data_IF_512451692038
#
_entry.id   IF_512451692038
#
_cell.length_a   1.000
_cell.length_b   1.000
_cell.length_c   1.000
_cell.angle_alpha   90.00
_cell.angle_beta   90.00
_cell.angle_gamma   90.00
#
_symmetry.space_group_name_H-M   'P 1'
#
loop_
_entity.id
_entity.type
_entity.pdbx_description
1 polymer ?
#
# COMPACT_ATOMS: atom_id res chain seq x y z
N UNK A 1 -67.78 -11.74 -3.57
CA UNK A 1 -67.21 -12.86 -3.82
C UNK A 1 -65.96 -12.50 -4.90
N UNK A 2 -66.26 -11.84 -5.94
CA UNK A 2 -64.79 -10.96 -6.78
C UNK A 2 -64.16 -10.87 -6.11
N UNK A 3 -64.39 -9.78 -5.14
CA UNK A 3 -62.98 -9.16 -4.41
C UNK A 3 -62.33 -9.75 -3.44
N UNK A 4 -62.90 -11.20 -3.13
CA UNK A 4 -62.43 -12.42 -2.12
C UNK A 4 -61.37 -12.90 -3.06
N UNK A 5 -61.15 -13.35 -4.19
CA UNK A 5 -60.87 -13.75 -5.15
C UNK A 5 -59.85 -13.14 -5.95
N UNK A 6 -59.84 -11.55 -5.93
CA UNK A 6 -59.23 -10.71 -6.30
C UNK A 6 -58.16 -10.70 -5.03
N UNK A 7 -58.39 -10.83 -4.02
CA UNK A 7 -57.77 -10.66 -2.97
C UNK A 7 -56.55 -11.93 -2.46
N UNK A 8 -57.19 -13.29 -2.70
CA UNK A 8 -56.40 -14.54 -2.66
C UNK A 8 -55.24 -14.72 -4.16
N UNK A 9 -55.67 -13.85 -4.79
CA UNK A 9 -54.55 -13.63 -6.22
C UNK A 9 -53.86 -12.89 -6.18
N UNK A 10 -53.60 -11.74 -5.60
CA UNK A 10 -52.87 -10.35 -5.26
C UNK A 10 -51.69 -11.09 -4.09
N UNK A 11 -52.20 -11.61 -3.36
CA UNK A 11 -51.43 -12.30 -1.84
C UNK A 11 -50.87 -13.51 -2.63
N UNK A 12 -51.08 -14.24 -3.70
CA UNK A 12 -50.35 -15.16 -4.21
C UNK A 12 -49.09 -14.52 -5.43
N UNK A 13 -49.29 -13.55 -6.20
CA UNK A 13 -48.43 -12.86 -7.09
C UNK A 13 -47.54 -12.01 -5.61
N UNK A 14 -48.25 -11.75 -4.76
CA UNK A 14 -47.13 -11.22 -3.87
C UNK A 14 -46.55 -11.91 -3.25
N UNK A 15 -46.76 -12.73 -3.10
CA UNK A 15 -45.38 -14.56 -2.50
C UNK A 15 -44.61 -15.16 -3.82
N UNK A 16 -45.30 -14.89 -5.25
CA UNK A 16 -44.12 -15.34 -6.29
C UNK A 16 -43.25 -13.87 -6.40
N UNK A 17 -43.80 -12.57 -6.39
CA UNK A 17 -42.66 -11.53 -6.50
C UNK A 17 -41.89 -12.03 -5.63
N UNK A 18 -42.38 -11.93 -4.17
CA UNK A 18 -41.13 -12.04 -2.80
C UNK A 18 -40.30 -12.99 -3.02
N UNK A 19 -40.64 -14.36 -3.72
CA UNK A 19 -39.65 -15.36 -3.98
C UNK A 19 -38.30 -15.24 -4.88
N UNK A 20 -39.27 -14.26 -6.11
CA UNK A 20 -38.07 -13.84 -7.15
C UNK A 20 -37.24 -12.74 -6.65
N UNK A 21 -37.79 -12.03 -5.94
CA UNK A 21 -36.70 -10.68 -5.25
C UNK A 21 -35.47 -11.49 -4.44
N UNK A 22 -36.05 -12.67 -3.47
CA UNK A 22 -34.94 -13.57 -2.80
C UNK A 22 -33.98 -13.99 -3.96
N UNK A 23 -34.58 -14.81 -5.19
CA UNK A 23 -33.38 -15.32 -5.93
C UNK A 23 -32.88 -14.47 -6.57
N UNK A 24 -33.24 -12.63 -6.98
CA UNK A 24 -32.33 -12.28 -7.67
C UNK A 24 -31.12 -11.73 -6.37
N UNK A 25 -31.66 -11.20 -5.45
CA UNK A 25 -30.61 -10.83 -4.51
C UNK A 25 -29.38 -11.91 -3.83
N UNK A 26 -29.97 -13.26 -3.84
CA UNK A 26 -29.24 -14.29 -3.99
C UNK A 26 -27.85 -14.66 -5.21
N UNK A 27 -28.35 -14.25 -5.91
CA UNK A 27 -27.89 -14.12 -7.21
C UNK A 27 -26.78 -12.99 -7.25
N UNK A 28 -27.15 -11.65 -7.42
CA UNK A 28 -26.58 -10.58 -7.66
C UNK A 28 -25.55 -10.07 -6.93
N UNK A 29 -25.74 -11.02 -5.51
CA UNK A 29 -24.68 -10.64 -4.20
C UNK A 29 -23.92 -11.95 -4.28
N UNK A 30 -24.08 -13.01 -5.24
CA UNK A 30 -23.20 -14.46 -5.49
C UNK A 30 -23.34 -15.39 -4.08
N UNK A 31 -24.48 -15.13 -3.45
CA UNK A 31 -24.40 -15.99 -1.92
C UNK A 31 -24.53 -17.11 -1.79
N UNK A 32 -24.95 -17.70 -2.79
CA UNK A 32 -24.74 -19.46 -3.25
C UNK A 32 -23.62 -20.05 -3.48
N UNK A 33 -23.00 -19.45 -4.59
CA UNK A 33 -21.46 -20.00 -4.74
C UNK A 33 -20.65 -19.46 -3.51
N UNK A 34 -20.61 -18.47 -2.59
CA UNK A 34 -19.89 -18.23 -1.38
C UNK A 34 -20.68 -18.93 -0.68
N UNK A 35 -21.42 -19.02 0.02
CA UNK A 35 -21.39 -20.32 1.15
C UNK A 35 -21.36 -21.93 0.86
N UNK A 36 -21.68 -22.15 -0.58
CA UNK A 36 -21.21 -23.56 -0.93
C UNK A 36 -19.53 -23.62 -1.44
N UNK A 37 -18.43 -22.54 -0.90
CA UNK A 37 -17.05 -22.24 -1.23
C UNK A 37 -16.77 -22.72 -2.96
N UNK A 38 -17.71 -22.55 -3.80
CA UNK A 38 -17.58 -22.93 -5.38
C UNK A 38 -16.24 -21.78 -5.65
N UNK A 39 -16.63 -20.83 -5.11
CA UNK A 39 -15.39 -19.53 -5.79
C UNK A 39 -14.03 -20.01 -5.38
N UNK A 40 -14.01 -20.78 -4.88
CA UNK A 40 -12.30 -20.98 -3.88
C UNK A 40 -11.90 -22.23 -4.93
N UNK A 41 -12.55 -23.03 -5.04
CA UNK A 41 -12.23 -24.03 -6.27
C UNK A 41 -12.08 -23.73 -8.19
N UNK A 42 -12.78 -22.17 -8.36
CA UNK A 42 -13.09 -21.43 -9.41
C UNK A 42 -11.75 -20.51 -9.49
N UNK A 43 -11.26 -20.01 -8.70
CA UNK A 43 -10.00 -19.47 -8.49
C UNK A 43 -8.94 -19.85 -8.91
N UNK A 44 -8.77 -21.52 -8.68
CA UNK A 44 -7.50 -22.01 -9.24
C UNK A 44 -7.63 -22.20 -10.40
N UNK A 45 -9.06 -22.36 -11.16
CA UNK A 45 -9.16 -22.69 -12.72
C UNK A 45 -9.28 -20.74 -14.12
N UNK A 46 -9.11 -19.95 -13.43
CA UNK A 46 -8.76 -18.86 -14.53
C UNK A 46 -7.86 -18.47 -13.98
N UNK A 47 -6.94 -17.75 -14.77
CA UNK A 47 -5.58 -16.89 -14.51
C UNK A 47 -6.12 -15.52 -13.97
N UNK A 48 -6.82 -15.59 -12.85
CA UNK A 48 -7.12 -14.32 -12.34
C UNK A 48 -5.85 -13.38 -12.19
N UNK A 49 -5.51 -12.06 -12.49
CA UNK A 49 -4.32 -11.29 -11.97
C UNK A 49 -4.75 -11.09 -11.03
N UNK A 50 -3.06 -11.21 -10.30
CA UNK A 50 -2.64 -11.02 -9.32
C UNK A 50 -3.10 -10.09 -8.67
N UNK A 51 -4.27 -9.89 -7.63
CA UNK A 51 -4.73 -8.84 -6.91
C UNK A 51 -3.44 -7.94 -5.96
N UNK A 52 -3.21 -6.41 -6.51
CA UNK A 52 -2.51 -5.93 -5.86
C UNK A 52 -2.47 -5.27 -4.19
N UNK A 53 -1.52 -5.54 -3.43
CA UNK A 53 -2.11 -5.02 -2.18
C UNK A 53 -3.10 -3.37 -2.32
N UNK A 54 -3.05 -3.07 -2.59
CA UNK A 54 -3.39 -1.46 -2.83
C UNK A 54 -4.74 -1.67 -3.60
N UNK A 55 -5.56 -2.54 -4.11
CA UNK A 55 -6.08 -2.98 -5.11
C UNK A 55 -7.44 -3.87 -3.90
N UNK A 56 -6.36 -4.61 -2.83
CA UNK A 56 -7.07 -5.30 -1.78
C UNK A 56 -7.58 -4.36 -0.67
N UNK A 57 -6.97 -3.82 -0.45
CA UNK A 57 -6.75 -2.30 0.34
C UNK A 57 -8.43 -1.28 0.04
N UNK A 58 -8.13 -0.86 -1.40
CA UNK A 58 -9.16 -0.76 -1.62
C UNK A 58 -10.62 -1.08 -1.79
N UNK A 59 -10.48 -2.43 -2.19
CA UNK A 59 -12.02 -3.44 -2.07
C UNK A 59 -12.39 -2.88 -0.90
N UNK A 60 -11.80 -3.20 1.00
CA UNK A 60 -11.77 -2.67 1.78
C UNK A 60 -12.56 -1.87 1.65
N UNK A 61 -12.43 -0.40 1.87
CA UNK A 61 -12.78 0.76 1.85
C UNK A 61 -13.84 0.88 0.92
N UNK A 62 -13.94 0.06 -0.50
CA UNK A 62 -15.73 0.31 -0.79
C UNK A 62 -16.47 -0.44 -0.26
N UNK A 63 -16.20 -1.49 0.34
CA UNK A 63 -17.72 -2.71 1.01
C UNK A 63 -18.30 -1.76 1.57
N UNK A 64 -18.78 -0.77 2.21
CA UNK A 64 -19.97 -0.13 2.18
C UNK A 64 -21.21 -0.04 0.99
N UNK A 65 -20.31 0.48 -0.24
CA UNK A 65 -20.96 0.37 -1.75
C UNK A 65 -21.46 -1.33 -2.09
N UNK A 66 -21.28 -2.12 -1.23
CA UNK A 66 -21.64 -3.58 -1.84
C UNK A 66 -22.89 -3.34 -1.48
N UNK A 67 -24.03 -3.02 -0.52
CA UNK A 67 -25.12 -2.44 -0.39
C UNK A 67 -26.23 -1.98 -1.78
N UNK A 68 -25.71 -1.03 -2.79
CA UNK A 68 -26.07 -0.25 -3.41
C UNK A 68 -25.48 -1.44 -5.18
N UNK A 69 -24.75 -2.04 -4.78
CA UNK A 69 -24.39 -2.57 -6.44
C UNK A 69 -24.10 -4.20 -6.48
N UNK A 70 -24.37 -4.39 -7.84
CA UNK A 70 -24.16 -6.30 -7.30
C UNK A 70 -22.95 -6.70 -7.56
N UNK A 71 -22.91 -7.89 -7.06
CA UNK A 71 -21.39 -8.42 -7.35
C UNK A 71 -20.66 -8.37 -8.30
N UNK A 72 -21.77 -8.39 -9.62
CA UNK A 72 -21.06 -8.31 -10.94
C UNK A 72 -20.56 -6.74 -11.18
N UNK A 73 -21.89 -5.95 -10.60
CA UNK A 73 -20.97 -4.38 -11.51
C UNK A 73 -19.92 -3.98 -10.84
N UNK A 74 -19.81 -4.49 -9.07
CA UNK A 74 -18.54 -4.27 -8.43
C UNK A 74 -17.29 -5.03 -9.26
N UNK A 75 -17.24 -6.08 -9.80
CA UNK A 75 -16.54 -6.40 -9.99
C UNK A 75 -16.07 -5.76 -11.33
N UNK A 76 -16.76 -5.49 -12.57
CA UNK A 76 -16.78 -4.47 -13.48
C UNK A 76 -15.80 -3.21 -13.26
N UNK A 77 -16.13 -2.63 -11.98
CA UNK A 77 -15.78 -1.25 -11.82
C UNK A 77 -14.40 -1.51 -11.20
N UNK A 78 -13.90 -2.59 -10.59
CA UNK A 78 -12.68 -2.59 -10.44
C UNK A 78 -11.58 -2.87 -11.78
N UNK A 79 -12.31 -3.42 -12.50
CA UNK A 79 -11.78 -3.46 -13.74
C UNK A 79 -11.59 -2.56 -14.73
N UNK A 80 -12.67 -1.95 -14.86
CA UNK A 80 -12.65 -0.69 -15.61
C UNK A 80 -11.31 0.27 -14.75
N UNK A 81 -11.37 0.44 -13.17
CA UNK A 81 -10.06 1.09 -12.91
C UNK A 81 -8.62 0.41 -12.89
N UNK A 82 -9.11 -0.72 -12.90
CA UNK A 82 -7.48 -1.17 -13.83
C UNK A 82 -7.33 -0.74 -15.33
N UNK A 83 -8.30 -1.30 -16.05
CA UNK A 83 -8.17 -0.69 -17.90
C UNK A 83 -7.83 1.01 -17.50
N UNK A 84 -8.26 1.61 -16.67
CA UNK A 84 -8.36 3.28 -16.63
C UNK A 84 -6.65 3.51 -16.24
N UNK A 85 -6.52 2.89 -15.55
CA UNK A 85 -4.84 3.07 -14.76
C UNK A 85 -3.85 2.84 -15.92
N UNK A 86 -4.05 1.93 -16.82
CA UNK A 86 -3.44 1.04 -17.88
C UNK A 86 -3.46 2.32 -18.69
N UNK A 87 -4.27 2.44 -19.45
CA UNK A 87 -4.58 3.69 -20.58
C UNK A 87 -4.23 5.05 -20.18
N UNK A 88 -4.67 5.85 -19.06
CA UNK A 88 -4.01 6.90 -18.54
C UNK A 88 -2.34 6.66 -18.43
N UNK A 89 -1.52 6.04 -17.99
CA UNK A 89 -0.12 5.25 -18.01
C UNK A 89 0.55 5.59 -19.81
N UNK A 90 -0.35 4.95 -20.22
CA UNK A 90 0.08 4.69 -21.90
C UNK A 90 -0.53 5.86 -22.99
N UNK A 91 -1.41 6.33 -22.60
CA UNK A 91 -1.61 8.28 -23.32
C UNK A 91 -1.01 8.81 -22.50
N UNK A 92 0.01 8.62 -21.36
CA UNK A 92 0.76 10.00 -20.93
C UNK A 92 2.01 9.40 -21.82
N UNK A 93 2.49 8.13 -21.67
CA UNK A 93 3.48 7.90 -22.56
C UNK A 93 3.66 7.92 -24.34
N UNK A 94 1.90 7.84 -25.06
CA UNK A 94 2.21 8.47 -26.22
C UNK A 94 2.61 9.95 -26.22
N UNK A 95 1.59 10.63 -25.65
CA UNK A 95 2.01 11.92 -25.24
C UNK A 95 3.30 12.32 -25.22
N UNK A 96 4.40 11.97 -24.53
CA UNK A 96 5.68 12.02 -24.34
C UNK A 96 6.55 12.19 -25.51
N UNK A 97 6.30 10.92 -26.26
CA UNK A 97 6.81 10.17 -27.13
C UNK A 97 6.54 11.61 -28.67
N UNK A 98 4.95 12.13 -28.62
CA UNK A 98 4.95 13.19 -29.71
C UNK A 98 5.56 14.58 -29.13
N UNK A 99 5.44 15.14 -27.69
CA UNK A 99 6.62 15.62 -27.33
C UNK A 99 8.10 15.87 -27.32
N UNK A 100 8.18 14.79 -28.10
CA UNK A 100 9.97 14.59 -28.20
C UNK A 100 10.23 14.04 -29.73
N UNK A 101 8.59 14.31 -30.41
CA UNK A 101 9.37 14.24 -31.90
C UNK A 101 9.40 12.90 -32.52
N UNK A 102 8.76 11.98 -31.25
CA UNK A 102 8.46 10.78 -31.88
C UNK A 102 7.03 10.33 -32.69
N UNK A 103 6.66 10.35 -33.68
CA UNK A 103 5.69 9.91 -34.85
C UNK A 103 5.24 8.90 -34.96
N UNK A 104 6.69 7.68 -35.21
CA UNK A 104 6.14 6.23 -35.40
C UNK A 104 6.30 5.26 -33.96
N UNK A 105 5.93 4.34 -34.54
CA UNK A 105 5.97 3.22 -33.32
C UNK A 105 6.94 2.41 -32.79
N UNK A 106 7.65 2.53 -34.27
CA UNK A 106 9.13 1.47 -34.41
C UNK A 106 10.14 2.41 -33.92
N UNK A 107 10.20 4.01 -33.93
CA UNK A 107 10.61 5.02 -33.50
C UNK A 107 11.22 4.72 -31.88
N UNK A 108 10.29 4.41 -31.19
CA UNK A 108 9.23 4.31 -29.57
C UNK A 108 10.65 3.16 -28.79
N UNK A 109 11.05 2.77 -29.44
CA UNK A 109 11.67 1.29 -28.68
C UNK A 109 13.73 1.74 -28.59
N UNK A 110 14.07 2.50 -29.42
CA UNK A 110 15.21 3.04 -29.68
C UNK A 110 15.36 4.37 -28.21
N UNK A 111 13.86 5.63 -28.35
CA UNK A 111 13.42 6.31 -27.58
C UNK A 111 13.89 5.73 -26.56
N UNK A 112 12.47 4.71 -25.91
CA UNK A 112 12.99 4.16 -24.69
C UNK A 112 14.11 3.45 -23.55
N UNK A 113 14.43 3.04 -24.51
CA UNK A 113 15.77 2.38 -24.56
C UNK A 113 17.09 3.71 -24.32
N UNK A 114 17.09 4.80 -25.16
CA UNK A 114 18.26 6.10 -24.60
C UNK A 114 18.10 6.65 -23.68
N UNK A 115 16.05 6.61 -23.06
CA UNK A 115 15.76 7.66 -22.05
C UNK A 115 16.24 6.59 -20.99
N UNK A 116 15.65 5.21 -20.60
CA UNK A 116 15.82 4.63 -19.76
C UNK A 116 17.73 4.56 -19.15
N UNK A 117 18.14 4.30 -20.38
CA UNK A 117 19.99 4.71 -20.22
C UNK A 117 19.81 5.96 -19.60
N UNK A 118 19.74 7.19 -19.97
CA UNK A 118 19.33 8.10 -19.51
C UNK A 118 19.45 8.41 -17.70
N UNK A 119 18.14 7.65 -17.28
CA UNK A 119 17.17 7.53 -16.05
C UNK A 119 18.53 7.18 -15.57
N UNK A 120 19.10 5.73 -15.77
CA UNK A 120 19.82 4.74 -15.26
C UNK A 120 21.13 5.70 -14.92
N UNK A 121 21.68 6.47 -15.39
CA UNK A 121 22.96 7.28 -15.50
C UNK A 121 22.41 8.46 -14.58
N UNK A 122 21.38 8.97 -14.34
CA UNK A 122 21.09 9.84 -12.94
C UNK A 122 20.91 9.17 -11.93
N UNK A 123 20.35 8.00 -12.06
CA UNK A 123 20.10 7.57 -10.72
C UNK A 123 21.37 6.57 -10.23
N UNK A 124 22.02 6.82 -11.13
CA UNK A 124 23.69 6.16 -10.76
C UNK A 124 24.44 7.63 -10.29
N UNK A 125 23.92 8.23 -10.49
CA UNK A 125 25.00 9.61 -10.54
C UNK A 125 24.56 10.16 -8.81
N UNK A 126 22.91 10.13 -8.93
CA UNK A 126 22.51 10.67 -7.44
C UNK A 126 23.24 9.43 -6.61
N UNK A 127 23.12 8.24 -6.70
CA UNK A 127 23.75 7.02 -6.06
C UNK A 127 24.91 7.72 -5.70
N UNK A 128 25.93 8.01 -6.75
CA UNK A 128 27.32 8.54 -6.50
C UNK A 128 26.95 9.62 -5.41
N UNK A 129 26.69 11.18 -5.96
CA UNK A 129 26.60 11.91 -4.85
C UNK A 129 25.93 11.46 -3.42
N UNK A 130 25.12 10.25 -3.24
CA UNK A 130 25.06 9.85 -1.78
C UNK A 130 26.18 9.30 -1.24
N UNK A 131 26.92 8.35 -2.35
CA UNK A 131 28.31 7.39 -2.33
C UNK A 131 29.46 8.32 -1.70
N UNK A 132 29.42 10.08 -2.58
CA UNK A 132 30.44 10.70 -2.43
C UNK A 132 30.42 11.29 -0.99
N UNK A 133 29.30 11.05 -0.10
CA UNK A 133 29.01 11.74 1.48
C UNK A 133 29.67 10.56 2.19
N UNK A 134 29.97 9.39 1.66
CA UNK A 134 30.53 7.80 2.70
C UNK A 134 31.65 7.11 1.87
N UNK A 135 32.61 7.69 2.06
CA UNK A 135 34.47 7.36 1.28
C UNK A 135 35.57 8.07 1.83
N UNK A 136 35.14 9.28 3.11
CA UNK A 136 36.58 9.30 4.05
C UNK A 136 36.51 8.93 5.71
N UNK A 137 35.91 7.56 5.70
CA UNK A 137 35.03 7.19 6.79
C UNK A 137 35.91 5.91 7.40
N UNK A 138 37.13 6.18 7.94
CA UNK A 138 37.47 5.17 8.94
C UNK A 138 38.52 6.55 10.10
N UNK A 139 38.19 7.84 9.87
CA UNK A 139 38.50 8.78 11.13
C UNK A 139 37.03 10.13 10.81
N UNK A 140 36.06 9.13 9.94
CA UNK A 140 34.55 10.03 9.65
C UNK A 140 33.55 9.25 10.26
N UNK A 141 34.23 8.37 11.20
CA UNK A 141 32.81 7.29 10.98
C UNK A 141 31.63 8.14 12.64
N UNK A 142 32.29 8.95 13.28
CA UNK A 142 31.62 9.69 14.42
C UNK A 142 32.19 11.31 14.02
N UNK A 143 32.38 11.92 12.90
CA UNK A 143 32.61 12.85 12.48
C UNK A 143 31.44 14.09 13.08
N UNK A 144 30.26 13.52 13.08
CA UNK A 144 28.49 14.42 13.33
C UNK A 144 28.40 14.70 14.86
N UNK A 145 29.40 13.92 15.93
CA UNK A 145 29.45 13.82 17.03
C UNK A 145 30.97 14.27 17.31
N UNK A 146 31.41 13.97 17.21
CA UNK A 146 33.26 14.11 17.49
C UNK A 146 33.70 15.01 18.56
N UNK A 147 32.80 16.45 17.70
CA UNK A 147 33.15 17.84 18.62
C UNK A 147 32.16 18.23 19.51
N UNK A 148 31.18 17.29 19.53
CA UNK A 148 30.12 17.83 20.92
C UNK A 148 30.60 16.79 22.24
N UNK A 149 29.78 18.12 23.16
CA UNK A 149 30.11 18.00 24.60
C UNK A 149 29.94 16.12 25.09
N UNK A 150 30.76 15.76 25.62
CA UNK A 150 30.36 14.63 26.38
C UNK A 150 30.78 12.90 25.39
N UNK A 151 30.90 13.45 24.29
CA UNK A 151 32.19 12.24 23.11
C UNK A 151 33.23 11.35 23.62
N UNK A 152 33.97 11.99 24.71
CA UNK A 152 34.85 11.59 25.03
C UNK A 152 35.04 10.18 25.95
N UNK A 153 33.49 10.84 26.70
CA UNK A 153 33.18 9.77 27.59
C UNK A 153 32.08 8.19 27.24
N UNK A 154 32.06 8.40 25.88
CA UNK A 154 31.18 7.46 25.01
C UNK A 154 32.24 5.74 25.15
N UNK A 155 32.05 4.79 25.02
CA UNK A 155 32.36 3.51 24.55
C UNK A 155 31.86 3.58 23.24
N UNK A 156 33.04 2.95 22.24
CA UNK A 156 32.37 2.75 20.39
C UNK A 156 31.78 2.14 20.06
N UNK A 157 30.99 1.74 20.84
CA UNK A 157 29.12 0.57 20.93
C UNK A 157 28.19 1.81 21.31
N UNK A 158 28.24 3.10 22.20
CA UNK A 158 27.61 4.28 22.41
C UNK A 158 27.78 5.08 21.67
N UNK A 159 28.96 5.26 20.97
CA UNK A 159 29.10 6.63 20.02
C UNK A 159 28.32 5.41 18.55
N UNK A 160 28.74 4.45 18.21
CA UNK A 160 27.79 3.77 17.24
C UNK A 160 26.08 4.04 17.27
N UNK A 161 25.58 3.70 18.73
CA UNK A 161 24.46 4.41 19.07
C UNK A 161 23.84 5.39 19.14
N UNK A 162 24.01 6.56 19.48
CA UNK A 162 24.14 8.23 19.13
C UNK A 162 24.36 8.40 17.62
N UNK A 163 25.05 8.13 17.27
CA UNK A 163 25.26 8.15 15.25
C UNK A 163 23.67 7.73 14.76
N UNK A 164 23.35 6.03 15.02
CA UNK A 164 22.13 5.17 14.74
C UNK A 164 21.15 5.88 15.02
N UNK A 165 21.21 6.78 16.24
CA UNK A 165 19.65 7.53 16.77
C UNK A 165 19.92 8.98 16.72
N UNK A 166 20.94 9.70 15.87
CA UNK A 166 20.82 11.02 15.81
C UNK A 166 20.30 11.81 17.24
N UNK A 167 21.29 11.13 17.95
CA UNK A 167 21.61 11.85 19.35
C UNK A 167 22.84 12.22 19.85
N UNK A 168 23.28 13.92 19.81
CA UNK A 168 23.90 14.18 21.01
C UNK A 168 24.87 13.58 22.11
N UNK A 169 25.99 13.05 22.27
CA UNK A 169 27.17 12.54 23.54
C UNK A 169 26.21 12.46 24.75
N UNK A 170 26.39 14.17 24.96
CA UNK A 170 25.81 14.75 26.11
C UNK A 170 23.84 14.28 26.16
N UNK A 171 23.29 14.44 25.20
CA UNK A 171 21.69 14.07 25.47
C UNK A 171 21.62 12.26 25.77
N UNK A 172 22.47 11.41 25.19
CA UNK A 172 22.58 10.17 25.18
C UNK A 172 23.18 9.87 26.91
N UNK A 173 24.14 10.99 27.51
CA UNK A 173 24.74 10.37 28.85
C UNK A 173 23.33 10.75 29.82
N UNK A 174 22.45 12.12 29.60
CA UNK A 174 21.51 12.58 30.22
C UNK A 174 20.33 11.37 30.42
N UNK A 175 19.81 10.69 29.29
CA UNK A 175 19.06 9.66 29.13
C UNK A 175 19.49 8.73 30.12
N UNK A 176 21.18 7.83 29.33
CA UNK A 176 21.56 6.87 30.70
C UNK A 176 21.54 6.76 32.19
N UNK A 177 21.92 8.48 32.54
CA UNK A 177 22.12 8.56 33.65
C UNK A 177 20.75 8.48 34.30
N UNK A 178 19.72 8.85 33.69
CA UNK A 178 17.92 9.24 34.05
C UNK A 178 17.60 7.66 34.43
N UNK A 179 18.28 7.05 33.33
CA UNK A 179 17.40 5.23 33.17
C UNK A 179 18.49 4.50 34.27
N UNK A 180 19.55 4.53 34.39
CA UNK A 180 20.27 3.77 35.58
C UNK A 180 19.72 4.45 36.93
N UNK A 181 19.41 5.71 37.24
CA UNK A 181 19.23 6.19 38.29
C UNK A 181 17.47 5.88 38.51
N UNK A 182 16.44 5.93 37.75
CA UNK A 182 15.09 5.56 38.23
C UNK A 182 15.12 3.67 38.17
N UNK A 183 16.03 2.92 37.59
CA UNK A 183 16.52 1.31 37.49
C UNK A 183 17.13 1.50 39.25
N UNK A 184 17.78 2.21 39.70
CA UNK A 184 18.47 2.07 40.71
C UNK A 184 17.62 2.49 42.39
N UNK A 185 16.92 3.33 41.99
CA UNK A 185 15.71 4.00 42.98
C UNK A 185 14.77 2.92 42.89
N UNK A 186 14.05 1.98 42.13
CA UNK A 186 13.02 0.93 42.12
C UNK A 186 13.98 -0.07 42.99
N UNK A 187 14.90 0.04 42.57
CA UNK A 187 15.29 -1.70 43.27
C UNK A 187 15.40 -1.28 45.39
N UNK A 188 15.74 -0.04 45.09
CA UNK A 188 15.51 -0.01 46.78
C UNK A 188 14.13 0.67 47.62
N UNK A 189 13.31 0.11 46.80
CA UNK A 189 11.71 0.18 46.80
C UNK A 189 10.99 2.07 46.79
N UNK A 190 11.72 2.72 46.35
CA UNK A 190 11.29 4.21 46.12
C UNK A 190 10.93 4.20 45.18
N UNK A 191 9.31 5.10 45.16
CA UNK A 191 8.77 5.05 44.25
C UNK A 191 9.14 6.23 43.09
N UNK A 192 8.96 5.62 42.05
CA UNK A 192 8.86 6.90 40.86
C UNK A 192 8.18 8.38 41.21
N UNK A 193 8.51 9.39 41.23
CA UNK A 193 7.86 10.48 41.45
C UNK A 193 7.27 10.75 40.06
#
# INVERSE_FOLDING_TARGET
EIELKRAHVDMYVRKLKERQRRKNIARDYNLVPAFLGKDKKDKEKTPKRKITKEEKELRLKLRPLYQFMSCKEFEDFFENMHKERILRAKIRELQRYRRNGITKMEESAEYEAARHKREKRKENKNIASSKRGKEDGKEGEFAAIENLPGFELLSDREKVLCSSLNLSPARYVTVKTIIIKDHLQKRQGIPSK
#
